data_IF_944029742045
#
_entry.id   IF_944029742045
#
_cell.length_a   1.000
_cell.length_b   1.000
_cell.length_c   1.000
_cell.angle_alpha   90.00
_cell.angle_beta   90.00
_cell.angle_gamma   90.00
#
_symmetry.space_group_name_H-M   'P 1'
#
loop_
_entity.id
_entity.type
_entity.pdbx_description
1 polymer ?
#
# COMPACT_ATOMS: atom_id res chain seq x y z
N UNK A 1 -80.63 25.70 -16.40
CA UNK A 1 -79.83 26.85 -16.82
C UNK A 1 -79.85 26.58 -18.29
N UNK A 2 -79.89 28.05 -18.89
CA UNK A 2 -79.95 27.97 -20.11
C UNK A 2 -78.61 27.71 -20.53
N UNK A 3 -78.58 26.48 -21.94
CA UNK A 3 -77.25 26.41 -22.70
C UNK A 3 -76.00 27.48 -23.10
N UNK A 4 -76.62 28.68 -23.05
CA UNK A 4 -75.96 29.81 -23.63
C UNK A 4 -74.92 29.79 -22.07
N UNK A 5 -75.73 29.75 -21.01
CA UNK A 5 -74.89 30.38 -19.41
C UNK A 5 -74.24 28.91 -19.20
N UNK A 6 -74.17 28.11 -19.72
CA UNK A 6 -73.56 26.95 -19.73
C UNK A 6 -72.41 27.01 -20.74
N UNK A 7 -72.00 27.41 -21.65
CA UNK A 7 -70.89 27.31 -22.86
C UNK A 7 -69.94 28.93 -22.35
N UNK A 8 -70.59 29.85 -21.75
CA UNK A 8 -70.00 30.93 -20.95
C UNK A 8 -69.26 30.24 -19.93
N UNK A 9 -69.40 29.80 -19.13
CA UNK A 9 -69.21 28.82 -17.52
C UNK A 9 -68.02 27.95 -18.38
N UNK A 10 -68.29 27.36 -19.41
CA UNK A 10 -67.27 26.73 -19.60
C UNK A 10 -66.00 27.02 -20.24
N UNK A 11 -66.21 28.10 -20.98
CA UNK A 11 -65.46 29.15 -21.64
C UNK A 11 -64.20 29.95 -21.05
N UNK A 12 -64.94 30.36 -19.51
CA UNK A 12 -64.77 31.28 -18.56
C UNK A 12 -63.66 30.06 -17.87
N UNK A 13 -63.74 28.73 -17.92
CA UNK A 13 -63.43 27.79 -16.72
C UNK A 13 -61.60 27.13 -18.06
N UNK A 14 -62.39 26.94 -19.08
CA UNK A 14 -61.02 26.47 -19.86
C UNK A 14 -60.40 27.61 -20.04
N UNK A 15 -60.87 29.54 -19.74
CA UNK A 15 -59.57 30.22 -20.25
C UNK A 15 -58.35 30.23 -18.90
N UNK A 16 -59.11 30.46 -17.70
CA UNK A 16 -58.45 30.20 -16.59
C UNK A 16 -57.65 28.69 -16.42
N UNK A 17 -58.07 28.19 -16.72
CA UNK A 17 -57.18 26.50 -16.70
C UNK A 17 -56.54 26.52 -17.68
N UNK A 18 -56.31 27.30 -19.08
CA UNK A 18 -54.97 26.74 -20.19
C UNK A 18 -54.16 28.34 -19.75
N UNK A 19 -54.52 29.34 -18.59
CA UNK A 19 -53.87 30.33 -17.98
C UNK A 19 -53.11 30.25 -17.47
N UNK A 20 -53.52 29.24 -16.43
CA UNK A 20 -52.84 28.75 -14.90
C UNK A 20 -51.94 27.81 -15.87
N UNK A 21 -52.10 27.01 -16.46
CA UNK A 21 -50.96 26.03 -17.10
C UNK A 21 -49.55 26.64 -17.91
N UNK A 22 -50.00 27.79 -19.05
CA UNK A 22 -49.38 28.37 -19.54
C UNK A 22 -48.25 29.17 -18.40
N UNK A 23 -49.37 30.04 -17.31
CA UNK A 23 -48.24 30.72 -16.94
C UNK A 23 -47.19 29.64 -15.93
N UNK A 24 -47.65 28.81 -15.24
CA UNK A 24 -47.05 27.40 -14.87
C UNK A 24 -45.58 26.99 -15.18
N UNK A 25 -45.92 26.97 -17.12
CA UNK A 25 -45.09 26.20 -17.86
C UNK A 25 -43.63 27.58 -17.79
N UNK A 26 -44.28 28.56 -18.34
CA UNK A 26 -43.48 29.82 -18.42
C UNK A 26 -42.60 30.10 -16.96
N UNK A 27 -43.14 30.11 -16.10
CA UNK A 27 -42.64 29.55 -15.04
C UNK A 27 -41.62 28.53 -14.46
N UNK A 28 -41.57 27.41 -15.00
CA UNK A 28 -40.69 26.38 -14.77
C UNK A 28 -39.41 26.40 -15.85
N UNK A 29 -40.33 26.68 -17.21
CA UNK A 29 -39.02 27.39 -17.68
C UNK A 29 -38.06 28.56 -17.70
N UNK A 30 -38.11 29.55 -16.93
CA UNK A 30 -37.56 30.85 -16.03
C UNK A 30 -36.81 30.21 -15.14
N UNK A 31 -37.40 29.36 -14.37
CA UNK A 31 -36.80 28.75 -12.97
C UNK A 31 -35.45 27.84 -13.97
N UNK A 32 -35.70 26.86 -14.87
CA UNK A 32 -34.88 26.43 -15.51
C UNK A 32 -33.27 27.00 -15.84
N UNK A 33 -34.06 28.10 -16.61
CA UNK A 33 -32.86 28.92 -17.29
C UNK A 33 -32.12 29.51 -15.81
N UNK A 34 -32.68 30.01 -14.92
CA UNK A 34 -31.78 30.58 -14.15
C UNK A 34 -31.11 29.76 -13.51
N UNK A 35 -30.60 28.28 -13.22
CA UNK A 35 -30.58 27.49 -12.51
C UNK A 35 -29.27 26.89 -13.64
N UNK A 36 -29.90 27.08 -14.89
CA UNK A 36 -28.44 27.20 -16.10
C UNK A 36 -27.53 28.17 -15.78
N UNK A 37 -27.96 29.69 -16.02
CA UNK A 37 -27.24 30.21 -15.38
C UNK A 37 -26.09 30.13 -14.23
N UNK A 38 -26.76 30.04 -13.39
CA UNK A 38 -26.05 30.06 -12.09
C UNK A 38 -25.35 28.60 -12.13
N UNK A 39 -25.18 27.50 -12.31
CA UNK A 39 -24.73 26.37 -13.30
C UNK A 39 -23.14 26.88 -14.32
N UNK A 40 -23.26 27.90 -15.05
CA UNK A 40 -22.57 28.60 -15.51
C UNK A 40 -21.52 29.30 -14.69
N UNK A 41 -22.40 30.13 -14.65
CA UNK A 41 -21.45 30.97 -13.21
C UNK A 41 -20.88 30.44 -12.61
N UNK A 42 -21.46 28.86 -11.86
CA UNK A 42 -20.24 28.27 -10.77
C UNK A 42 -19.61 27.44 -11.18
N UNK A 43 -19.83 27.25 -12.72
CA UNK A 43 -18.20 26.26 -13.53
C UNK A 43 -17.89 27.44 -13.91
N UNK A 44 -18.08 29.12 -14.26
CA UNK A 44 -16.98 29.53 -14.94
C UNK A 44 -15.55 29.93 -13.28
N UNK A 45 -16.52 30.25 -12.06
CA UNK A 45 -16.13 30.47 -10.95
C UNK A 45 -14.52 29.21 -10.49
N UNK A 46 -15.40 27.92 -10.80
CA UNK A 46 -14.56 26.37 -10.35
C UNK A 46 -13.44 27.02 -11.28
N UNK A 47 -13.85 26.90 -12.65
CA UNK A 47 -12.44 26.92 -13.51
C UNK A 47 -11.38 27.61 -13.56
N UNK A 48 -11.48 29.01 -13.00
CA UNK A 48 -11.06 29.85 -12.69
C UNK A 48 -10.02 30.00 -11.54
N UNK A 49 -10.62 29.08 -10.02
CA UNK A 49 -10.08 28.73 -9.00
C UNK A 49 -9.55 27.65 -9.26
N UNK A 50 -9.29 26.55 -9.85
CA UNK A 50 -8.70 26.09 -10.50
C UNK A 50 -7.82 26.13 -11.26
N UNK A 51 -7.91 27.00 -12.21
CA UNK A 51 -6.70 27.85 -13.01
C UNK A 51 -5.48 28.62 -12.28
N UNK A 52 -6.34 29.63 -11.32
CA UNK A 52 -5.60 30.52 -10.22
C UNK A 52 -4.22 29.01 -9.40
N UNK A 53 -5.37 28.25 -8.99
CA UNK A 53 -4.26 27.02 -8.15
C UNK A 53 -3.33 26.21 -9.46
N UNK A 54 -3.65 25.60 -10.21
CA UNK A 54 -2.88 25.28 -10.94
C UNK A 54 -1.64 26.27 -11.41
N UNK A 55 -1.95 27.69 -11.29
CA UNK A 55 -0.71 28.40 -11.66
C UNK A 55 0.17 28.97 -10.47
N UNK A 56 -0.55 28.66 -9.19
CA UNK A 56 -0.02 28.34 -7.82
C UNK A 56 1.07 27.47 -7.60
N UNK A 57 0.61 26.33 -8.15
CA UNK A 57 0.96 24.62 -8.55
C UNK A 57 2.52 25.28 -9.01
N UNK A 58 4.03 25.08 -7.93
CA UNK A 58 5.14 25.12 -8.14
C UNK A 58 5.71 23.79 -9.15
N UNK A 59 6.49 23.22 -10.28
CA UNK A 59 6.56 21.88 -10.28
C UNK A 59 7.23 21.17 -8.60
N UNK A 60 6.44 19.95 -8.39
CA UNK A 60 6.91 18.97 -7.28
C UNK A 60 9.08 19.52 -7.38
N UNK A 61 9.69 20.10 -6.88
CA UNK A 61 10.75 19.96 -6.28
C UNK A 61 11.03 19.46 -5.16
N UNK A 62 11.18 17.48 -5.47
CA UNK A 62 11.70 16.98 -4.38
C UNK A 62 12.98 17.65 -3.59
N UNK A 63 12.67 18.73 -2.91
CA UNK A 63 13.53 19.46 -2.15
C UNK A 63 15.13 18.63 -1.51
N UNK A 64 16.07 18.75 -1.96
CA UNK A 64 17.14 17.53 -1.00
C UNK A 64 16.40 18.33 0.38
N UNK A 65 16.79 17.73 1.44
CA UNK A 65 16.17 18.41 2.87
C UNK A 65 17.16 18.88 3.62
N UNK A 66 17.22 20.32 3.78
CA UNK A 66 17.84 21.49 3.83
C UNK A 66 18.87 20.78 4.77
N UNK A 67 19.03 19.84 5.98
CA UNK A 67 19.74 20.09 7.11
C UNK A 67 20.48 19.16 6.49
N UNK A 68 20.39 18.19 5.90
CA UNK A 68 20.82 16.40 5.42
C UNK A 68 22.82 17.06 4.90
N UNK A 69 23.27 18.53 5.30
CA UNK A 69 24.87 18.55 4.42
C UNK A 69 25.65 18.12 5.00
N UNK A 70 25.58 17.34 6.51
CA UNK A 70 27.00 16.85 6.95
C UNK A 70 26.73 15.22 7.30
N UNK A 71 26.45 14.40 6.76
CA UNK A 71 26.03 13.33 6.71
C UNK A 71 26.65 12.44 5.33
N UNK A 72 27.99 11.98 4.81
CA UNK A 72 28.39 11.49 3.43
C UNK A 72 27.67 10.50 3.25
N UNK A 73 27.43 9.57 4.65
CA UNK A 73 26.06 8.13 4.69
C UNK A 73 25.38 8.87 5.31
N UNK A 74 23.97 8.22 4.61
CA UNK A 74 22.38 8.69 5.31
C UNK A 74 22.04 8.60 6.36
N UNK A 75 21.21 8.33 6.74
CA UNK A 75 20.53 7.99 8.09
C UNK A 75 20.40 6.79 9.23
N UNK A 76 21.19 6.41 10.15
CA UNK A 76 20.81 5.12 10.68
C UNK A 76 19.75 5.16 11.49
N UNK A 77 19.06 3.64 11.26
CA UNK A 77 18.06 3.72 12.15
C UNK A 77 18.55 3.12 13.66
N UNK A 78 17.07 3.43 14.25
CA UNK A 78 17.37 2.52 15.59
C UNK A 78 16.50 1.49 15.68
N UNK A 79 17.12 0.65 16.69
CA UNK A 79 16.19 -0.89 17.26
C UNK A 79 16.26 -1.06 18.36
N UNK A 80 15.14 -1.40 19.10
CA UNK A 80 15.04 -2.01 20.35
C UNK A 80 14.10 -3.10 20.41
N UNK A 81 14.23 -3.78 21.62
CA UNK A 81 13.47 -5.21 22.01
C UNK A 81 13.52 -4.51 23.46
N UNK A 82 12.17 -4.23 23.66
CA UNK A 82 11.45 -3.83 24.60
C UNK A 82 10.93 -5.03 25.34
N UNK A 83 11.58 -5.75 26.62
CA UNK A 83 11.01 -7.12 27.31
C UNK A 83 9.76 -6.26 28.19
N UNK A 84 8.68 -7.74 27.61
CA UNK A 84 7.63 -7.84 28.01
C UNK A 84 7.16 -8.08 29.61
N UNK A 85 6.18 -7.09 29.64
CA UNK A 85 5.23 -7.42 31.46
C UNK A 85 4.95 -8.67 32.04
N UNK A 86 4.07 -8.95 30.58
CA UNK A 86 3.41 -10.53 30.15
C UNK A 86 4.61 -11.59 30.04
N UNK A 87 4.39 -12.60 31.08
CA UNK A 87 4.90 -13.70 30.63
C UNK A 87 5.08 -14.57 29.80
N UNK A 88 3.67 -14.75 29.27
CA UNK A 88 3.29 -15.26 28.44
C UNK A 88 4.01 -14.48 26.41
N UNK A 89 4.22 -13.55 26.78
CA UNK A 89 5.18 -13.16 25.37
C UNK A 89 6.25 -13.27 25.44
N UNK A 90 7.16 -13.75 26.74
CA UNK A 90 8.65 -13.62 27.06
C UNK A 90 9.30 -14.69 25.42
N UNK A 91 8.79 -15.34 25.08
CA UNK A 91 9.09 -16.45 24.16
C UNK A 91 9.48 -15.34 22.71
N UNK A 92 8.45 -15.01 22.76
CA UNK A 92 8.40 -13.78 21.26
C UNK A 92 9.71 -12.68 21.47
N UNK A 93 9.87 -12.41 22.87
CA UNK A 93 11.05 -10.51 22.96
C UNK A 93 12.45 -11.79 22.65
N UNK A 94 12.21 -12.86 23.48
CA UNK A 94 13.79 -13.69 23.31
C UNK A 94 13.88 -14.05 21.49
N UNK A 95 12.44 -14.81 21.01
CA UNK A 95 12.69 -14.74 19.29
C UNK A 95 13.49 -13.64 19.19
N UNK A 96 12.83 -12.39 19.18
CA UNK A 96 13.05 -10.85 18.69
C UNK A 96 14.38 -11.03 18.78
N UNK A 97 15.10 -10.30 20.26
CA UNK A 97 16.36 -10.04 21.14
C UNK A 97 17.15 -10.63 20.73
N UNK A 98 17.04 -12.30 20.47
CA UNK A 98 18.29 -13.05 20.40
C UNK A 98 18.66 -13.61 19.14
N UNK A 99 17.65 -13.78 18.21
CA UNK A 99 17.93 -13.13 16.79
C UNK A 99 18.13 -12.02 15.88
N UNK A 100 18.17 -10.79 16.85
CA UNK A 100 18.22 -9.63 16.44
C UNK A 100 17.75 -9.61 14.88
N UNK A 101 16.17 -10.37 15.42
CA UNK A 101 15.05 -10.01 14.34
C UNK A 101 15.41 -8.80 13.39
N UNK A 102 14.97 -7.61 14.18
CA UNK A 102 14.75 -6.22 13.36
C UNK A 102 15.84 -6.10 12.52
N UNK A 103 16.85 -6.20 12.76
CA UNK A 103 18.66 -5.45 12.42
C UNK A 103 18.72 -6.88 10.81
N UNK A 104 18.06 -8.30 10.91
CA UNK A 104 18.68 -9.41 9.97
C UNK A 104 17.36 -9.30 9.04
N UNK A 105 16.18 -8.35 9.00
CA UNK A 105 15.74 -8.43 7.41
C UNK A 105 16.80 -8.04 6.67
N UNK A 106 16.73 -8.40 5.55
CA UNK A 106 17.60 -7.57 4.78
C UNK A 106 17.37 -6.17 3.47
N UNK A 107 16.12 -6.17 3.73
CA UNK A 107 15.19 -5.07 3.02
C UNK A 107 15.84 -3.72 4.51
N UNK A 108 15.89 -3.78 5.49
CA UNK A 108 15.56 -3.09 6.45
C UNK A 108 17.47 -3.00 6.48
N UNK A 109 18.45 -4.01 6.39
CA UNK A 109 19.74 -3.81 6.47
C UNK A 109 20.28 -2.79 5.21
N UNK A 110 19.79 -3.29 3.97
CA UNK A 110 20.25 -2.44 2.97
C UNK A 110 19.51 -1.01 2.40
N UNK A 111 18.67 -0.35 3.26
CA UNK A 111 18.18 0.76 3.54
C UNK A 111 18.96 1.64 4.22
N UNK A 112 18.94 0.77 5.22
CA UNK A 112 19.65 1.88 6.97
C UNK A 112 20.74 2.42 6.25
N UNK A 113 21.16 3.52 6.42
CA UNK A 113 22.03 4.34 6.12
C UNK A 113 22.32 5.05 4.82
N UNK A 114 20.94 4.25 3.81
CA UNK A 114 21.25 4.99 2.63
C UNK A 114 20.45 6.22 2.02
N UNK A 115 19.38 6.90 2.66
CA UNK A 115 18.58 7.59 2.82
C UNK A 115 18.75 8.59 3.63
N UNK A 116 18.56 9.90 3.25
CA UNK A 116 18.84 11.02 4.08
C UNK A 116 17.14 11.66 4.66
N UNK A 117 17.10 11.24 6.07
CA UNK A 117 15.63 11.24 6.64
C UNK A 117 15.89 12.31 7.46
N UNK A 118 14.68 13.44 8.03
CA UNK A 118 14.86 14.38 8.86
C UNK A 118 14.98 13.73 10.26
N UNK A 119 14.93 12.43 10.64
CA UNK A 119 15.12 12.04 11.87
C UNK A 119 15.16 10.14 11.91
N UNK A 120 15.90 9.46 12.31
CA UNK A 120 15.85 8.01 12.56
C UNK A 120 14.46 7.24 12.58
N UNK A 121 13.95 6.48 11.97
CA UNK A 121 13.31 5.05 11.93
C UNK A 121 13.59 4.68 12.86
N UNK A 122 12.78 4.68 14.22
CA UNK A 122 13.29 3.60 15.38
C UNK A 122 12.33 2.19 15.13
N UNK A 123 12.56 0.80 15.10
CA UNK A 123 12.35 -0.35 14.69
C UNK A 123 12.00 -0.32 16.43
N UNK A 124 11.22 -1.12 16.56
CA UNK A 124 10.54 -1.57 17.96
C UNK A 124 10.09 -3.07 18.12
N UNK A 125 10.29 -3.77 18.96
CA UNK A 125 9.08 -4.98 19.10
C UNK A 125 8.65 -4.94 20.93
N UNK A 126 7.63 -4.94 21.01
CA UNK A 126 6.79 -4.47 22.32
C UNK A 126 5.79 -5.45 22.84
N UNK A 127 5.44 -5.75 23.88
CA UNK A 127 4.31 -6.04 24.05
C UNK A 127 3.34 -4.95 24.41
N UNK A 128 1.78 -4.52 23.28
CA UNK A 128 1.29 -3.38 23.06
C UNK A 128 0.10 -3.49 23.52
N UNK A 129 -0.57 -4.78 24.25
CA UNK A 129 -1.96 -5.44 24.98
C UNK A 129 -3.15 -5.13 23.72
N UNK A 130 -2.55 -5.25 22.61
CA UNK A 130 -3.02 -5.88 21.56
C UNK A 130 -2.34 -6.58 20.55
N UNK A 131 -3.24 -7.43 19.33
CA UNK A 131 -2.66 -7.49 18.03
C UNK A 131 -2.81 -6.75 17.16
N UNK A 132 -1.37 -6.04 17.34
CA UNK A 132 -1.19 -4.74 16.03
C UNK A 132 0.03 -4.80 15.83
N UNK A 133 0.78 -3.98 14.29
CA UNK A 133 1.66 -3.47 14.06
C UNK A 133 1.24 -1.95 13.59
N UNK A 134 2.37 -1.16 14.14
CA UNK A 134 1.80 -0.10 13.45
C UNK A 134 3.26 1.15 13.35
N UNK A 135 3.46 2.13 12.76
CA UNK A 135 4.32 3.20 12.62
C UNK A 135 3.56 4.07 13.41
N UNK A 136 4.43 4.87 14.60
CA UNK A 136 4.02 5.64 15.20
C UNK A 136 4.55 7.41 15.17
N UNK A 137 3.90 8.21 14.55
CA UNK A 137 4.63 9.44 13.55
C UNK A 137 5.34 10.44 14.48
N UNK A 138 4.45 10.22 15.93
CA UNK A 138 5.22 11.26 17.35
C UNK A 138 6.75 11.01 17.86
N UNK A 139 6.39 9.40 17.70
CA UNK A 139 7.99 8.81 18.27
C UNK A 139 8.55 8.59 17.00
N UNK A 140 8.26 8.43 15.88
CA UNK A 140 9.17 8.07 14.87
C UNK A 140 9.11 6.72 15.08
N UNK A 141 8.81 5.78 15.38
CA UNK A 141 8.54 4.44 15.90
C UNK A 141 8.00 3.05 14.60
N UNK A 142 9.07 2.23 14.40
CA UNK A 142 8.02 1.09 13.58
C UNK A 142 7.87 -0.11 14.63
N UNK A 143 6.27 -0.36 14.75
CA UNK A 143 6.27 -1.24 16.28
C UNK A 143 5.69 -2.45 15.72
N UNK A 144 6.78 -3.80 16.11
CA UNK A 144 5.54 -4.45 16.13
C UNK A 144 5.33 -5.45 17.40
N UNK A 145 4.37 -5.81 17.49
CA UNK A 145 3.45 -5.98 18.58
C UNK A 145 4.10 -7.43 19.16
N UNK A 146 4.15 -8.02 20.02
CA UNK A 146 4.56 -9.59 20.11
C UNK A 146 3.18 -10.15 20.34
N UNK A 147 2.18 -9.71 20.29
CA UNK A 147 0.75 -10.20 20.33
C UNK A 147 0.83 -10.65 18.53
N UNK A 148 1.24 -9.61 18.43
CA UNK A 148 0.94 -10.37 16.55
C UNK A 148 1.84 -11.46 15.83
N UNK A 149 2.89 -11.57 16.26
CA UNK A 149 4.29 -12.64 16.57
C UNK A 149 3.26 -13.88 16.86
N UNK A 150 2.75 -13.64 18.06
CA UNK A 150 1.96 -14.80 18.48
C UNK A 150 0.77 -15.63 17.89
N UNK A 151 0.13 -14.52 17.38
CA UNK A 151 -0.74 -14.77 16.42
C UNK A 151 -0.62 -15.55 15.06
N UNK A 152 0.73 -14.62 14.50
CA UNK A 152 1.33 -15.54 13.08
C UNK A 152 1.82 -16.85 13.17
N UNK A 153 2.57 -17.03 14.83
CA UNK A 153 2.78 -18.22 14.61
C UNK A 153 1.76 -19.03 15.06
N UNK A 154 0.64 -18.71 15.78
CA UNK A 154 -0.37 -19.89 15.97
C UNK A 154 -1.10 -20.19 14.68
N UNK A 155 -1.46 -19.28 13.81
CA UNK A 155 -1.93 -19.10 12.47
C UNK A 155 -1.04 -20.24 11.54
N UNK A 156 0.52 -19.89 11.78
CA UNK A 156 1.04 -21.19 10.93
C UNK A 156 1.21 -22.42 11.59
N UNK A 157 1.21 -22.56 12.58
CA UNK A 157 0.16 -23.78 13.40
C UNK A 157 -0.45 -24.58 13.06
N UNK A 158 -1.79 -23.69 12.81
CA UNK A 158 -3.23 -23.90 12.02
C UNK A 158 -2.53 -24.42 10.61
N UNK A 159 -2.44 -23.72 9.81
CA UNK A 159 -2.35 -24.10 8.42
C UNK A 159 -1.34 -25.44 8.14
N UNK A 160 -0.87 -25.21 9.31
CA UNK A 160 0.78 -26.32 8.65
C UNK A 160 -0.25 -27.90 9.06
N UNK A 161 -0.80 -27.62 10.30
CA UNK A 161 -2.07 -28.72 10.54
C UNK A 161 -2.76 -29.21 9.77
N UNK A 162 -3.82 -28.27 8.89
CA UNK A 162 -4.76 -28.44 7.88
C UNK A 162 -4.07 -29.42 6.74
N UNK A 163 -2.68 -28.42 6.70
CA UNK A 163 -1.99 -28.72 5.25
C UNK A 163 -1.52 -30.15 5.18
N UNK A 164 -1.04 -30.29 5.91
CA UNK A 164 0.49 -31.14 6.46
C UNK A 164 1.76 -30.99 6.19
N UNK A 165 2.04 -29.80 6.43
CA UNK A 165 2.87 -29.24 5.88
C UNK A 165 4.46 -29.52 7.54
N UNK A 166 5.36 -29.09 6.88
CA UNK A 166 6.71 -29.50 7.47
C UNK A 166 6.17 -29.24 9.21
N UNK A 167 7.04 -29.23 10.48
CA UNK A 167 6.71 -28.61 11.67
C UNK A 167 7.38 -27.07 11.33
N UNK A 168 8.72 -27.12 10.43
CA UNK A 168 9.04 -25.15 10.57
C UNK A 168 7.97 -24.41 9.94
N UNK A 169 6.89 -24.97 9.57
CA UNK A 169 6.01 -23.68 8.14
C UNK A 169 5.78 -22.78 9.10
N UNK A 170 5.54 -22.93 10.61
CA UNK A 170 4.60 -22.21 11.43
C UNK A 170 6.42 -20.90 11.59
N UNK A 171 7.22 -21.21 11.93
CA UNK A 171 7.97 -20.33 12.05
C UNK A 171 8.23 -19.86 10.63
N UNK A 172 8.34 -20.15 9.73
CA UNK A 172 8.47 -19.82 8.06
C UNK A 172 7.27 -18.45 7.95
N UNK A 173 5.91 -18.92 8.15
CA UNK A 173 5.17 -18.38 8.08
C UNK A 173 5.38 -17.06 8.87
N UNK A 174 5.52 -16.84 10.82
CA UNK A 174 6.05 -16.00 10.99
C UNK A 174 6.75 -14.73 10.68
N UNK A 175 7.58 -15.59 9.88
CA UNK A 175 9.47 -14.84 9.36
C UNK A 175 8.42 -14.09 8.53
N UNK A 176 7.88 -14.69 7.49
CA UNK A 176 7.38 -14.14 6.19
C UNK A 176 6.34 -12.60 6.22
N UNK A 177 5.59 -13.12 7.78
CA UNK A 177 4.72 -12.00 7.96
C UNK A 177 5.14 -10.71 8.51
N UNK A 178 5.77 -11.09 9.57
CA UNK A 178 7.17 -10.36 10.21
C UNK A 178 7.49 -9.17 9.41
N UNK A 179 8.64 -9.85 8.23
CA UNK A 179 9.08 -9.00 7.29
C UNK A 179 8.24 -8.33 6.69
N UNK A 180 6.94 -8.84 5.93
CA UNK A 180 6.00 -8.01 5.37
C UNK A 180 5.55 -6.98 5.92
N UNK A 181 4.66 -7.33 7.36
CA UNK A 181 3.99 -6.12 8.04
C UNK A 181 5.07 -4.87 8.61
N UNK A 182 6.26 -5.47 8.95
CA UNK A 182 7.18 -4.32 9.53
C UNK A 182 7.82 -3.51 7.96
N UNK A 183 7.68 -3.99 7.03
CA UNK A 183 8.03 -3.34 5.55
C UNK A 183 6.75 -2.44 5.46
N UNK A 184 5.43 -2.65 5.61
CA UNK A 184 4.22 -2.24 5.23
C UNK A 184 4.66 -0.67 6.42
N UNK A 185 4.61 -1.25 7.72
CA UNK A 185 4.85 0.32 8.67
C UNK A 185 6.18 0.73 8.06
N UNK A 186 7.42 0.55 7.47
CA UNK A 186 8.22 1.11 7.38
C UNK A 186 8.03 1.87 6.24
N UNK A 187 6.84 1.37 5.26
CA UNK A 187 6.56 2.48 4.09
C UNK A 187 5.80 3.91 4.33
N UNK A 188 5.09 3.80 5.34
CA UNK A 188 4.14 4.96 6.11
C UNK A 188 5.23 5.68 6.61
N UNK A 189 6.09 5.19 7.66
CA UNK A 189 7.45 6.08 8.32
C UNK A 189 7.97 6.40 7.10
N UNK A 190 8.50 6.23 5.93
CA UNK A 190 9.17 6.59 4.59
C UNK A 190 8.29 7.70 4.25
N UNK A 191 6.80 7.78 4.22
CA UNK A 191 5.30 8.59 3.11
C UNK A 191 5.93 10.00 3.97
N UNK A 192 5.52 9.70 5.14
CA UNK A 192 5.84 10.81 6.69
C UNK A 192 6.69 11.39 6.66
N UNK A 193 7.88 10.84 6.88
CA UNK A 193 9.41 11.52 6.78
C UNK A 193 9.89 12.54 5.86
N UNK A 194 9.62 11.87 4.55
CA UNK A 194 10.06 12.17 3.15
C UNK A 194 8.88 12.95 2.30
N UNK A 195 7.50 13.12 2.79
CA UNK A 195 6.37 13.63 2.42
C UNK A 195 6.34 13.39 1.08
N UNK A 196 6.21 12.40 1.14
CA UNK A 196 5.79 11.41 -0.16
C UNK A 196 4.35 12.04 -0.70
N UNK A 197 4.05 12.60 -2.15
CA UNK A 197 2.60 12.23 -2.46
C UNK A 197 2.22 11.05 -2.55
N UNK A 198 0.95 10.98 -2.18
CA UNK A 198 0.09 9.57 -2.55
C UNK A 198 -1.49 10.11 -3.02
N UNK A 199 -1.76 9.84 -4.33
CA UNK A 199 -3.15 9.96 -4.64
C UNK A 199 -3.63 9.00 -4.64
N UNK A 200 -3.87 7.94 -4.07
CA UNK A 200 -4.47 6.75 -3.42
C UNK A 200 -4.98 6.49 -2.60
N UNK A 201 -5.18 5.14 -2.30
CA UNK A 201 -4.94 4.02 -1.32
C UNK A 201 -3.86 4.29 -0.48
N UNK A 202 -3.10 4.85 0.59
CA UNK A 202 -2.03 4.80 1.31
C UNK A 202 -1.08 3.47 1.57
N UNK A 203 -2.53 2.65 1.93
CA UNK A 203 -2.52 1.26 2.55
C UNK A 203 -2.08 0.37 1.16
N UNK A 204 -2.77 0.56 0.07
CA UNK A 204 -1.76 -0.12 -1.16
C UNK A 204 -0.56 0.52 -1.84
N UNK A 205 -0.44 1.45 -1.40
CA UNK A 205 0.81 1.99 -2.25
C UNK A 205 1.86 1.70 -1.19
N UNK A 206 1.73 1.74 0.43
CA UNK A 206 2.58 0.98 1.36
C UNK A 206 2.76 -0.76 1.52
N UNK A 207 2.04 -1.61 0.79
CA UNK A 207 2.17 -2.98 0.15
C UNK A 207 2.51 -2.70 -0.86
N UNK A 208 2.82 -1.89 -1.64
CA UNK A 208 3.42 -2.07 -3.28
C UNK A 208 5.15 -1.75 -2.59
N UNK A 209 5.24 -0.91 -1.72
CA UNK A 209 6.38 -0.02 -1.50
C UNK A 209 7.05 -1.84 -0.74
N UNK A 210 6.33 -2.44 0.19
CA UNK A 210 6.69 -3.63 1.05
C UNK A 210 7.21 -5.10 -0.27
N UNK A 211 6.39 -5.17 -0.76
CA UNK A 211 6.47 -6.35 -2.20
C UNK A 211 7.72 -5.22 -3.05
N UNK A 212 8.02 -4.39 -3.96
CA UNK A 212 8.89 -3.97 -3.87
C UNK A 212 10.04 -4.10 -3.19
N UNK A 213 10.36 -3.98 -2.03
CA UNK A 213 11.44 -3.61 -1.36
C UNK A 213 12.00 -5.23 -1.04
N UNK A 214 11.23 -5.94 -0.51
CA UNK A 214 11.69 -7.56 -1.16
C UNK A 214 12.33 -7.89 -2.39
N UNK A 215 11.13 -7.91 -3.52
CA UNK A 215 11.85 -8.13 -4.67
C UNK A 215 12.92 -7.76 -5.02
N UNK A 216 13.74 -6.28 -4.63
CA UNK A 216 14.77 -5.50 -4.79
C UNK A 216 16.11 -5.98 -3.87
N UNK A 217 15.98 -5.66 -2.71
CA UNK A 217 16.39 -6.29 -1.60
C UNK A 217 16.75 -7.33 -1.30
N UNK A 218 15.94 -8.54 -1.24
CA UNK A 218 16.34 -10.16 -0.75
C UNK A 218 17.53 -10.08 -0.44
N UNK A 219 17.70 -11.06 0.35
CA UNK A 219 19.12 -11.37 0.81
C UNK A 219 19.70 -12.18 -0.33
N UNK A 220 21.51 -11.82 -0.74
CA UNK A 220 21.61 -12.35 -1.79
C UNK A 220 22.23 -14.31 -1.66
N UNK A 221 21.80 -14.69 -0.73
CA UNK A 221 21.83 -16.33 -0.33
C UNK A 221 20.16 -16.53 -0.14
N UNK A 222 19.20 -15.60 -0.19
CA UNK A 222 18.38 -16.24 -0.12
C UNK A 222 17.26 -16.45 -2.00
N UNK A 223 16.99 -17.83 -1.48
CA UNK A 223 16.77 -17.97 -3.24
C UNK A 223 15.45 -17.51 -3.80
N UNK A 224 15.21 -16.99 -4.88
CA UNK A 224 13.82 -17.05 -5.26
C UNK A 224 12.79 -17.06 -5.25
N UNK A 225 12.72 -18.72 -5.14
CA UNK A 225 11.96 -19.39 -4.38
C UNK A 225 11.39 -19.28 -3.45
N UNK A 226 12.20 -18.77 -2.18
CA UNK A 226 12.20 -18.39 -0.76
C UNK A 226 11.60 -17.12 -0.67
N UNK A 227 12.07 -15.91 -1.48
CA UNK A 227 11.20 -14.76 -1.59
C UNK A 227 10.03 -14.92 -1.88
N UNK A 228 9.47 -15.78 -3.11
CA UNK A 228 7.75 -15.75 -3.69
C UNK A 228 7.44 -16.55 -2.79
N UNK A 229 7.93 -17.54 -2.05
CA UNK A 229 7.13 -18.55 -0.70
C UNK A 229 6.80 -17.58 0.25
N UNK A 230 7.93 -16.81 0.84
CA UNK A 230 7.66 -15.41 1.95
C UNK A 230 6.17 -14.73 1.49
N UNK A 231 7.04 -13.77 0.07
CA UNK A 231 5.19 -12.95 -0.20
C UNK A 231 3.65 -13.72 -0.42
N UNK A 232 3.98 -14.77 -0.51
CA UNK A 232 2.71 -16.14 -0.27
C UNK A 232 2.49 -15.88 0.39
N UNK A 233 3.08 -16.72 1.70
CA UNK A 233 2.68 -16.76 2.93
C UNK A 233 2.19 -15.33 3.93
N UNK A 234 2.68 -14.35 3.27
CA UNK A 234 2.43 -12.70 3.61
C UNK A 234 1.20 -12.54 3.00
N UNK A 235 0.82 -12.65 1.81
CA UNK A 235 -0.53 -12.40 1.39
C UNK A 235 -1.28 -13.62 1.66
N UNK A 236 -1.11 -14.36 1.94
CA UNK A 236 -1.96 -15.34 2.74
C UNK A 236 -2.51 -15.14 4.27
N UNK A 237 -2.53 -13.75 4.71
CA UNK A 237 -2.68 -13.56 5.95
C UNK A 237 -3.45 -12.67 5.34
N UNK A 238 -3.94 -12.06 4.09
CA UNK A 238 -4.74 -10.57 4.07
C UNK A 238 -6.19 -11.69 3.99
N UNK A 239 -6.04 -13.11 3.66
CA UNK A 239 -7.29 -13.90 3.67
C UNK A 239 -7.58 -14.42 4.93
N UNK A 240 -6.74 -14.02 5.42
CA UNK A 240 -7.10 -14.78 7.29
C UNK A 240 -8.47 -14.17 7.70
N UNK A 241 -8.84 -13.09 7.18
CA UNK A 241 -10.04 -13.07 8.46
C UNK A 241 -11.43 -13.16 6.42
N UNK A 242 -10.80 -13.16 5.78
CA UNK A 242 -11.57 -13.26 4.33
C UNK A 242 -12.82 -14.83 4.69
N UNK A 243 -13.91 -13.64 4.61
CA UNK A 243 -15.46 -14.65 4.90
C UNK A 243 -16.16 -14.29 3.40
N UNK A 244 -15.94 -14.13 2.42
CA UNK A 244 -16.84 -13.47 1.28
C UNK A 244 -18.07 -12.70 0.99
N UNK A 245 -17.89 -12.55 2.84
CA UNK A 245 -19.64 -12.01 3.17
C UNK A 245 -18.96 -10.05 4.44
N UNK A 246 -19.56 -9.34 3.74
CA UNK A 246 -18.66 -8.21 3.99
C UNK A 246 -20.12 -6.90 4.23
N UNK A 247 -19.93 -6.31 5.52
CA UNK A 247 -20.40 -5.49 6.12
C UNK A 247 -20.10 -3.81 5.73
N UNK A 248 -20.99 -3.01 5.84
CA UNK A 248 -20.54 -1.47 5.08
C UNK A 248 -19.08 -1.15 5.46
N UNK A 249 -19.27 -1.53 6.98
CA UNK A 249 -17.97 -0.97 7.40
C UNK A 249 -16.56 -1.92 6.93
N UNK A 250 -16.30 -2.80 6.62
CA UNK A 250 -15.45 -3.21 5.39
C UNK A 250 -15.16 -3.06 4.58
N UNK A 251 -16.10 -1.70 4.07
CA UNK A 251 -16.23 -1.41 2.72
C UNK A 251 -15.56 0.05 3.05
N UNK A 252 -15.75 0.53 3.83
CA UNK A 252 -15.52 2.25 4.73
C UNK A 252 -13.78 2.11 5.62
N UNK A 253 -12.96 0.31 5.49
CA UNK A 253 -12.08 0.35 5.90
C UNK A 253 -10.95 1.02 5.09
N UNK A 254 -9.76 1.78 6.03
CA UNK A 254 -8.68 2.33 5.23
C UNK A 254 -7.74 1.39 4.44
N UNK A 255 -7.87 -0.21 5.13
CA UNK A 255 -7.52 -1.36 4.11
C UNK A 255 -8.16 -1.75 2.78
N UNK A 256 -7.68 -1.87 1.75
CA UNK A 256 -8.55 -3.11 0.79
C UNK A 256 -9.11 -4.10 1.50
N UNK A 257 -10.34 -4.60 0.55
CA UNK A 257 -10.71 -5.70 1.36
C UNK A 257 -9.62 -7.03 0.89
N UNK A 258 -9.25 -8.14 2.10
CA UNK A 258 -7.85 -8.97 2.28
C UNK A 258 -7.62 -9.52 0.94
N UNK A 259 -8.63 -10.07 0.22
CA UNK A 259 -9.31 -10.53 -1.44
C UNK A 259 -8.10 -9.69 -2.56
N UNK A 260 -8.72 -8.69 -2.57
CA UNK A 260 -7.97 -7.71 -3.33
C UNK A 260 -7.02 -7.13 -2.96
N UNK A 261 -6.22 -7.01 -1.58
CA UNK A 261 -4.72 -6.89 -1.45
C UNK A 261 -3.86 -8.18 -2.07
N UNK A 262 -4.72 -9.37 -1.60
CA UNK A 262 -4.13 -11.05 -2.31
C UNK A 262 -3.87 -10.61 -3.41
N UNK A 263 -4.68 -10.58 -4.52
CA UNK A 263 -4.35 -10.60 -5.61
C UNK A 263 -3.55 -9.09 -6.64
N UNK A 264 -3.78 -8.14 -5.65
CA UNK A 264 -2.53 -7.00 -5.84
C UNK A 264 -1.49 -7.76 -5.72
N UNK A 265 -1.12 -8.22 -4.23
CA UNK A 265 0.34 -8.89 -4.65
C UNK A 265 0.91 -9.73 -5.54
N UNK A 266 -0.13 -10.91 -5.38
CA UNK A 266 0.39 -11.91 -6.14
C UNK A 266 0.28 -11.19 -7.70
N UNK A 267 0.22 -10.02 -8.12
CA UNK A 267 0.26 -9.66 -9.36
C UNK A 267 1.44 -9.15 -9.76
N UNK A 268 2.08 -8.45 -8.60
CA UNK A 268 3.34 -7.57 -8.30
C UNK A 268 3.88 -8.47 -8.31
N UNK A 269 4.33 -9.63 -7.74
CA UNK A 269 5.25 -10.71 -7.92
C UNK A 269 4.72 -11.52 -9.45
N UNK A 270 4.23 -11.66 -9.46
CA UNK A 270 4.10 -12.33 -11.18
C UNK A 270 4.51 -11.55 -12.18
N UNK A 271 3.95 -10.57 -11.78
CA UNK A 271 4.65 -9.42 -12.84
C UNK A 271 5.81 -8.92 -12.83
N UNK A 272 6.77 -9.20 -11.85
CA UNK A 272 8.11 -8.95 -11.80
C UNK A 272 8.95 -9.55 -12.75
N UNK A 273 8.47 -10.95 -12.43
CA UNK A 273 9.40 -12.46 -13.65
C UNK A 273 8.06 -13.23 -13.92
N UNK A 274 7.47 -12.86 -15.05
CA UNK A 274 6.18 -14.25 -14.95
C UNK A 274 7.16 -15.48 -15.42
N UNK A 275 8.00 -15.40 -16.35
CA UNK A 275 8.39 -16.52 -16.24
C UNK A 275 8.94 -17.77 -15.24
N UNK A 276 9.34 -16.74 -14.22
CA UNK A 276 9.68 -17.39 -13.05
C UNK A 276 8.43 -17.79 -11.95
N UNK A 277 7.16 -17.07 -11.94
CA UNK A 277 6.45 -17.21 -11.61
C UNK A 277 5.37 -17.88 -12.06
N UNK A 278 5.65 -18.59 -13.36
CA UNK A 278 3.99 -19.03 -13.78
C UNK A 278 3.48 -20.03 -13.17
N UNK A 279 4.12 -20.66 -11.86
CA UNK A 279 3.29 -20.93 -11.21
C UNK A 279 2.22 -20.62 -9.87
N UNK A 280 2.23 -19.09 -10.39
CA UNK A 280 0.85 -17.94 -9.72
C UNK A 280 -0.10 -18.40 -10.32
N UNK A 281 0.03 -18.43 -11.69
CA UNK A 281 -1.17 -18.57 -12.77
C UNK A 281 -1.91 -20.05 -12.69
N UNK A 282 -0.64 -20.85 -13.15
CA UNK A 282 -1.00 -22.49 -13.23
C UNK A 282 -2.18 -23.13 -12.29
N UNK A 283 -1.08 -22.72 -10.54
CA UNK A 283 -2.02 -22.92 -9.42
C UNK A 283 -3.13 -22.48 -9.26
N UNK A 284 -3.78 -21.10 -9.57
CA UNK A 284 -5.26 -20.28 -9.77
C UNK A 284 -4.55 -19.45 -8.44
N UNK A 285 -3.84 -19.50 -8.16
CA UNK A 285 -3.43 -18.26 -6.54
C UNK A 285 -3.78 -16.73 -7.91
N UNK A 286 -3.78 -17.14 -9.11
CA UNK A 286 -3.91 -15.44 -9.95
C UNK A 286 -4.80 -15.64 -11.26
N UNK A 287 -6.01 -15.19 -11.39
CA UNK A 287 -6.94 -15.64 -12.80
C UNK A 287 -5.72 -14.82 -14.42
N UNK A 288 -5.40 -15.62 -14.95
CA UNK A 288 -4.99 -15.80 -16.29
C UNK A 288 -5.34 -14.15 -16.87
N UNK A 289 -6.68 -13.64 -16.84
CA UNK A 289 -7.21 -12.75 -17.22
C UNK A 289 -6.78 -11.30 -16.22
N UNK A 290 -6.42 -11.18 -15.18
CA UNK A 290 -5.76 -10.55 -14.35
C UNK A 290 -4.22 -10.78 -14.49
N UNK A 291 -3.98 -11.71 -14.32
CA UNK A 291 -2.35 -12.03 -14.87
C UNK A 291 -1.60 -11.05 -16.10
N UNK A 292 -2.40 -10.76 -17.03
CA UNK A 292 -2.55 -10.09 -18.43
C UNK A 292 -1.46 -8.87 -18.48
N UNK A 293 -2.02 -7.99 -17.34
CA UNK A 293 -1.62 -7.17 -16.91
C UNK A 293 -0.78 -6.39 -16.32
N UNK A 294 -0.13 -7.60 -15.36
CA UNK A 294 0.72 -7.39 -13.94
C UNK A 294 2.01 -7.22 -14.89
N UNK A 295 2.58 -7.28 -15.36
CA UNK A 295 4.02 -7.48 -15.94
C UNK A 295 4.15 -5.32 -15.64
N UNK A 296 3.11 -4.92 -16.65
CA UNK A 296 3.55 -3.40 -16.77
C UNK A 296 2.71 -2.76 -15.37
N UNK A 297 2.36 -3.36 -14.78
CA UNK A 297 1.48 -2.59 -13.26
C UNK A 297 2.82 -2.65 -12.10
N UNK A 298 3.56 -3.89 -12.62
CA UNK A 298 4.79 -4.56 -11.54
C UNK A 298 5.97 -3.20 -11.73
N UNK A 299 6.31 -3.26 -12.92
CA UNK A 299 7.18 -2.40 -13.80
C UNK A 299 6.94 -0.97 -13.48
N UNK A 300 6.18 -0.55 -13.45
CA UNK A 300 5.27 0.57 -13.28
C UNK A 300 5.51 1.14 -12.33
N UNK A 301 5.13 0.05 -11.23
CA UNK A 301 4.97 0.21 -9.50
C UNK A 301 6.10 0.68 -8.74
N UNK A 302 7.04 -0.23 -9.09
CA UNK A 302 9.15 -0.36 -9.10
C UNK A 302 9.41 0.38 -9.32
N UNK A 303 9.32 1.28 -10.94
CA UNK A 303 9.66 2.81 -11.35
C UNK A 303 9.42 4.07 -10.87
N UNK A 304 7.83 3.99 -10.41
CA UNK A 304 7.33 4.94 -9.45
C UNK A 304 7.93 5.05 -7.75
N UNK A 305 8.26 3.74 -7.43
CA UNK A 305 8.70 3.89 -6.08
C UNK A 305 10.25 4.13 -6.01
N UNK A 306 11.42 3.47 -7.26
CA UNK A 306 12.29 4.09 -6.89
C UNK A 306 12.46 5.56 -7.40
N UNK A 307 11.50 6.40 -8.42
CA UNK A 307 11.60 7.91 -8.38
C UNK A 307 10.91 8.54 -7.39
N UNK A 308 10.28 7.77 -6.42
CA UNK A 308 10.41 9.08 -5.67
C UNK A 308 11.32 8.68 -4.67
N UNK A 309 12.11 7.80 -4.19
CA UNK A 309 12.69 7.75 -2.96
C UNK A 309 14.18 8.16 -3.55
N UNK A 310 14.99 8.00 -4.93
CA UNK A 310 15.60 8.34 -5.76
C UNK A 310 16.41 9.88 -5.01
N UNK A 311 15.62 10.70 -5.04
CA UNK A 311 15.90 12.26 -4.59
C UNK A 311 16.22 12.05 -2.97
N UNK A 312 16.39 11.33 -2.24
CA UNK A 312 16.15 10.91 -1.14
C UNK A 312 17.38 10.23 -0.33
N UNK A 313 18.29 9.28 -1.37
CA UNK A 313 19.55 8.79 -1.45
C UNK A 313 20.70 9.38 -1.25
N UNK A 314 21.41 9.15 0.22
CA UNK A 314 22.33 10.31 0.52
C UNK A 314 23.83 10.00 -0.47
N UNK A 315 24.89 10.41 -0.46
CA UNK A 315 25.42 11.03 -1.79
C UNK A 315 26.40 10.46 -1.95
N UNK A 316 27.11 9.31 -0.93
CA UNK A 316 27.54 8.05 -0.78
C UNK A 316 27.15 6.84 -2.12
N UNK A 317 26.08 6.86 -2.25
CA UNK A 317 24.59 6.05 -2.48
C UNK A 317 24.39 6.49 -3.73
N UNK A 318 24.44 7.84 -3.94
CA UNK A 318 23.83 8.70 -5.04
C UNK A 318 23.88 7.78 -6.69
N UNK A 319 22.82 7.94 -7.47
CA UNK A 319 22.94 6.89 -8.67
C UNK A 319 22.02 7.54 -9.60
N UNK A 320 21.90 6.83 -10.82
CA UNK A 320 20.99 7.04 -11.95
C UNK A 320 19.78 6.06 -11.42
N UNK A 321 18.52 6.23 -12.31
CA UNK A 321 17.69 5.01 -12.36
C UNK A 321 17.96 3.98 -12.92
N UNK A 322 18.69 4.04 -14.16
CA UNK A 322 19.33 3.66 -14.82
C UNK A 322 20.95 2.57 -14.15
N UNK A 323 21.02 3.34 -13.58
CA UNK A 323 22.18 2.27 -12.30
C UNK A 323 21.93 1.61 -11.42
N UNK A 324 20.60 2.11 -10.78
CA UNK A 324 19.97 1.51 -9.53
C UNK A 324 19.24 -0.12 -10.44
N UNK A 325 19.14 0.46 -11.31
CA UNK A 325 18.00 -0.78 -12.35
C UNK A 325 18.84 -2.06 -12.61
N UNK A 326 20.66 -1.63 -13.12
CA UNK A 326 21.61 -2.68 -13.37
C UNK A 326 22.15 -3.13 -12.13
N UNK A 327 22.00 -2.34 -10.80
CA UNK A 327 22.43 -2.91 -9.41
C UNK A 327 21.60 -4.17 -9.15
N UNK A 328 20.25 -3.77 -9.39
CA UNK A 328 19.08 -4.84 -8.79
C UNK A 328 19.52 -5.75 -9.80
N UNK A 329 19.55 -5.98 -10.79
CA UNK A 329 19.87 -7.02 -12.03
C UNK A 329 21.20 -8.10 -11.66
N UNK A 330 21.89 -7.47 -11.21
CA UNK A 330 23.30 -8.04 -10.90
C UNK A 330 23.10 -8.75 -9.53
N UNK A 331 22.58 -8.31 -8.60
CA UNK A 331 22.02 -8.58 -7.16
C UNK A 331 21.18 -10.05 -7.31
N UNK A 332 20.52 -9.75 -8.45
CA UNK A 332 19.35 -11.37 -8.57
C UNK A 332 20.58 -11.75 -9.41
N UNK A 333 21.28 -11.49 -10.11
CA UNK A 333 22.09 -12.99 -10.71
C UNK A 333 22.77 -13.66 -10.09
N UNK A 334 23.19 -12.50 -8.99
CA UNK A 334 24.14 -12.61 -7.82
C UNK A 334 23.20 -13.76 -6.77
N UNK A 335 22.65 -14.06 -6.47
CA UNK A 335 21.51 -14.58 -5.90
C UNK A 335 21.30 -16.11 -6.18
N UNK A 336 21.10 -15.79 -7.52
CA UNK A 336 20.39 -17.13 -8.56
C UNK A 336 22.29 -18.03 -8.12
N UNK A 337 23.09 -17.12 -8.74
CA UNK A 337 24.24 -18.00 -8.52
C UNK A 337 24.67 -18.43 -7.15
N UNK A 338 24.56 -17.69 -5.97
CA UNK A 338 25.19 -18.49 -4.92
C UNK A 338 24.17 -19.45 -4.34
N UNK A 339 22.49 -19.35 -4.81
CA UNK A 339 21.60 -20.64 -4.35
C UNK A 339 22.11 -21.85 -5.26
N UNK A 340 22.37 -21.55 -6.45
CA UNK A 340 22.81 -23.20 -7.14
C UNK A 340 23.96 -23.23 -6.92
N UNK A 341 25.32 -22.58 -6.22
CA UNK A 341 25.76 -23.35 -5.79
C UNK A 341 26.53 -23.88 -4.44
N UNK A 342 25.12 -23.47 -3.47
CA UNK A 342 24.82 -24.63 -2.72
C UNK A 342 24.40 -25.66 -2.91
N UNK A 343 23.76 -26.32 -3.95
CA UNK A 343 23.70 -27.45 -4.48
C UNK A 343 24.86 -28.18 -5.08
N UNK A 344 25.96 -27.94 -5.26
CA UNK A 344 27.09 -28.61 -5.95
C UNK A 344 28.03 -28.73 -4.85
N UNK A 345 27.79 -28.82 -3.19
CA UNK A 345 28.75 -29.19 -2.12
C UNK A 345 27.99 -30.80 -1.39
#
# INVERSE_FOLDING_TARGET
MSTRLLIVLLSLALGVVSGAFGYSLIAGKRQAAALAAAREEGRKAAEKAMADDMAALKPVSFAKTADAESKAGGVQFGYEYVKPKNAELEPYYKLAHDTDMLRHIPEVQAIDGMLMLPRPINYVTAECGEVNAFYSPERNEVVMCYETMKVLEQRGRELAAHNKLPDTYAQQYLDANFRFILLHETGHALITLLEIPITGREEDAVDQLATTLMLRFAGLNESTSTVTENLRMASNWFLARSTGEYNLDAYADQHALGEQRYFNLQCLLYGSDPARYLSIVTDGDLPESRAQGCPEESRRISSSWLRLLLPYVAPKYEMTEEKANRLFKQREIERVRNTDSSYIR
#
